data_IF_167963086461
#
_entry.id   IF_167963086461
#
_cell.length_a   1.000
_cell.length_b   1.000
_cell.length_c   1.000
_cell.angle_alpha   90.00
_cell.angle_beta   90.00
_cell.angle_gamma   90.00
#
_symmetry.space_group_name_H-M   'P 1'
#
loop_
_entity.id
_entity.type
_entity.pdbx_description
1 polymer ?
#
# COMPACT_ATOMS: atom_id res chain seq x y z
N UNK A 1 -0.03 -19.03 -10.14
CA UNK A 1 -1.84 -19.40 -9.51
C UNK A 1 -1.88 -19.53 -8.27
N UNK A 2 -1.17 -19.04 -7.17
CA UNK A 2 -1.67 -19.21 -6.18
C UNK A 2 -2.15 -17.55 -6.14
N UNK A 3 -0.91 -16.79 -6.43
CA UNK A 3 -1.86 -15.17 -6.67
C UNK A 3 -3.39 -14.99 -7.15
N UNK A 4 -3.83 -15.88 -8.38
CA UNK A 4 -5.46 -15.65 -8.67
C UNK A 4 -5.63 -16.43 -8.02
N UNK A 5 -5.65 -17.21 -6.82
CA UNK A 5 -6.32 -18.15 -6.04
C UNK A 5 -6.54 -17.67 -4.54
N UNK A 6 -5.90 -16.40 -4.51
CA UNK A 6 -6.13 -15.52 -3.44
C UNK A 6 -6.78 -14.84 -3.81
N UNK A 7 -6.98 -13.78 -4.47
CA UNK A 7 -8.54 -13.06 -4.67
C UNK A 7 -9.62 -13.88 -5.38
N UNK A 8 -10.06 -14.95 -6.14
CA UNK A 8 -11.15 -15.59 -6.46
C UNK A 8 -10.98 -16.78 -5.78
N UNK A 9 -12.41 -17.40 -5.90
CA UNK A 9 -12.94 -18.44 -5.02
C UNK A 9 -12.24 -19.58 -6.43
N UNK A 10 -11.27 -19.74 -6.50
CA UNK A 10 -10.49 -20.99 -7.18
C UNK A 10 -9.27 -21.52 -6.60
N UNK A 11 -9.37 -23.42 -6.99
CA UNK A 11 -8.06 -23.75 -6.49
C UNK A 11 -7.44 -24.98 -7.42
N UNK A 12 -6.36 -24.24 -6.94
CA UNK A 12 -5.55 -24.94 -7.80
C UNK A 12 -4.93 -26.24 -7.13
N UNK A 13 -4.88 -27.77 -7.59
CA UNK A 13 -3.90 -28.64 -6.95
C UNK A 13 -3.92 -29.62 -8.40
N UNK A 14 -2.19 -29.60 -7.90
CA UNK A 14 -1.45 -30.57 -8.86
C UNK A 14 -1.68 -32.14 -8.45
N UNK A 15 -2.06 -32.33 -9.79
CA UNK A 15 -2.40 -33.66 -10.00
C UNK A 15 -3.62 -34.44 -9.40
N UNK A 16 -4.35 -33.48 -9.35
CA UNK A 16 -6.08 -33.68 -8.59
C UNK A 16 -6.76 -34.89 -9.58
N UNK A 17 -7.37 -35.79 -8.48
CA UNK A 17 -8.05 -36.71 -8.86
C UNK A 17 -9.35 -36.46 -9.71
N UNK A 18 -10.08 -35.44 -9.00
CA UNK A 18 -11.45 -34.80 -9.09
C UNK A 18 -11.28 -33.38 -9.70
N UNK A 19 -10.57 -33.29 -10.57
CA UNK A 19 -10.91 -31.55 -11.12
C UNK A 19 -11.76 -30.95 -12.31
N UNK A 20 -12.00 -29.94 -11.93
CA UNK A 20 -13.10 -29.63 -12.67
C UNK A 20 -12.82 -29.08 -14.19
N UNK A 21 -11.50 -28.66 -14.23
CA UNK A 21 -10.66 -28.48 -15.95
C UNK A 21 -8.79 -28.77 -14.57
N UNK A 22 -8.50 -29.23 -16.17
CA UNK A 22 -7.33 -29.53 -16.02
C UNK A 22 -5.90 -28.38 -16.76
N UNK A 23 -4.63 -27.73 -16.02
CA UNK A 23 -4.24 -26.90 -16.50
C UNK A 23 -2.73 -27.58 -16.99
N UNK A 24 -2.24 -27.21 -18.24
CA UNK A 24 -0.78 -27.61 -18.50
C UNK A 24 0.63 -26.58 -18.65
N UNK A 25 1.54 -26.81 -18.24
CA UNK A 25 2.96 -26.25 -18.53
C UNK A 25 3.66 -26.63 -19.21
N UNK A 26 4.65 -26.38 -20.86
CA UNK A 26 4.85 -26.39 -21.60
C UNK A 26 5.88 -25.60 -22.09
N UNK A 27 6.94 -26.16 -21.92
CA UNK A 27 7.98 -24.83 -23.20
C UNK A 27 7.57 -25.14 -24.32
N UNK A 28 7.69 -24.28 -25.08
CA UNK A 28 7.60 -24.69 -26.35
C UNK A 28 8.89 -25.33 -27.59
N UNK A 29 8.55 -25.96 -28.40
CA UNK A 29 9.73 -26.26 -29.00
C UNK A 29 9.76 -25.35 -30.72
N UNK A 30 10.43 -25.24 -31.22
CA UNK A 30 10.95 -24.49 -32.28
C UNK A 30 10.28 -22.73 -32.48
N UNK A 31 10.45 -22.56 -31.12
CA UNK A 31 10.52 -20.59 -30.66
C UNK A 31 8.98 -19.98 -31.17
N UNK A 32 8.10 -21.16 -31.20
CA UNK A 32 6.69 -20.57 -31.35
C UNK A 32 5.85 -20.81 -29.94
N UNK A 33 5.40 -20.11 -29.30
CA UNK A 33 5.16 -18.51 -30.11
C UNK A 33 6.36 -17.52 -29.53
N UNK A 34 6.41 -16.69 -29.76
CA UNK A 34 7.40 -15.55 -29.63
C UNK A 34 7.58 -15.48 -28.09
N UNK A 35 6.71 -15.27 -27.18
CA UNK A 35 7.06 -15.44 -26.06
C UNK A 35 6.10 -16.27 -25.13
N UNK A 36 5.23 -16.34 -25.31
CA UNK A 36 4.24 -17.06 -24.66
C UNK A 36 2.76 -17.17 -25.36
N UNK A 37 2.42 -18.28 -24.52
CA UNK A 37 0.55 -17.99 -24.93
C UNK A 37 0.07 -18.87 -24.25
N UNK A 38 -1.29 -19.19 -23.85
CA UNK A 38 -2.67 -19.18 -23.23
C UNK A 38 -3.28 -19.77 -23.47
N UNK A 39 -4.17 -21.07 -23.77
CA UNK A 39 -5.09 -22.18 -24.62
C UNK A 39 -6.43 -21.66 -23.38
N UNK A 40 -7.50 -21.24 -23.48
CA UNK A 40 -8.64 -22.07 -22.72
C UNK A 40 -9.38 -22.42 -23.26
N UNK A 41 -9.90 -23.25 -22.19
CA UNK A 41 -11.23 -24.47 -23.10
C UNK A 41 -11.92 -24.91 -21.44
N UNK A 42 -13.36 -25.04 -21.79
CA UNK A 42 -13.96 -25.46 -20.40
C UNK A 42 -13.54 -26.48 -19.81
N UNK A 43 -13.02 -27.32 -20.50
CA UNK A 43 -11.81 -28.53 -19.40
C UNK A 43 -10.81 -28.67 -19.16
N UNK A 44 -10.04 -27.98 -20.29
CA UNK A 44 -8.20 -27.84 -20.12
C UNK A 44 -7.84 -26.09 -20.64
N UNK A 45 -6.72 -26.00 -20.08
CA UNK A 45 -5.99 -25.02 -20.33
C UNK A 45 -4.56 -25.54 -20.54
N UNK A 46 -3.64 -24.75 -21.34
CA UNK A 46 -2.13 -24.76 -21.67
C UNK A 46 -1.63 -23.78 -21.72
N UNK A 47 -0.74 -23.58 -20.57
CA UNK A 47 0.48 -22.32 -21.12
C UNK A 47 1.57 -23.10 -21.98
N UNK A 48 2.21 -22.33 -22.41
CA UNK A 48 3.45 -22.71 -23.97
C UNK A 48 3.93 -21.30 -22.99
N UNK A 49 5.45 -21.48 -22.56
CA UNK A 49 6.38 -20.61 -22.65
C UNK A 49 7.33 -20.62 -23.75
N UNK A 50 7.92 -20.14 -24.52
CA UNK A 50 9.06 -20.08 -25.11
C UNK A 50 10.94 -19.93 -24.46
N UNK A 51 11.30 -20.73 -23.96
CA UNK A 51 12.52 -20.82 -23.23
C UNK A 51 13.81 -20.45 -24.19
N UNK A 52 13.17 -19.83 -25.67
CA UNK A 52 14.36 -18.93 -26.08
C UNK A 52 14.99 -17.68 -25.79
N UNK A 53 13.47 -17.21 -25.33
CA UNK A 53 12.91 -15.53 -24.94
C UNK A 53 13.46 -15.65 -23.50
N UNK A 54 15.22 -14.59 -23.79
CA UNK A 54 15.71 -14.27 -21.98
C UNK A 54 15.08 -14.80 -21.02
N UNK A 55 14.37 -13.65 -20.88
CA UNK A 55 13.10 -13.45 -19.69
C UNK A 55 12.50 -14.39 -18.89
N UNK A 56 12.31 -15.58 -19.96
CA UNK A 56 11.27 -16.77 -19.47
C UNK A 56 12.17 -17.65 -19.13
N UNK A 57 13.57 -17.64 -18.79
CA UNK A 57 14.66 -18.61 -18.33
C UNK A 57 14.36 -18.33 -16.80
N UNK A 58 14.24 -17.37 -15.96
CA UNK A 58 14.53 -17.00 -15.17
C UNK A 58 13.66 -16.29 -13.96
N UNK A 59 12.25 -16.66 -14.03
CA UNK A 59 10.93 -15.77 -13.82
C UNK A 59 11.59 -15.46 -12.23
N UNK A 60 10.91 -13.95 -11.92
CA UNK A 60 11.50 -13.73 -10.73
C UNK A 60 10.87 -12.66 -10.39
N UNK A 61 10.33 -12.24 -9.20
CA UNK A 61 9.38 -11.15 -8.72
C UNK A 61 9.54 -10.03 -9.25
N UNK A 62 8.58 -8.99 -9.86
CA UNK A 62 8.40 -8.05 -10.43
C UNK A 62 9.19 -8.32 -11.96
N UNK A 63 9.85 -9.29 -12.32
CA UNK A 63 10.52 -9.79 -13.61
C UNK A 63 8.92 -9.54 -14.74
N UNK A 64 9.63 -9.59 -16.01
CA UNK A 64 8.55 -9.58 -17.14
C UNK A 64 8.24 -10.96 -17.71
N UNK A 65 9.26 -11.73 -17.11
CA UNK A 65 8.66 -13.62 -16.88
C UNK A 65 7.61 -13.88 -15.92
N UNK A 66 7.78 -13.73 -15.06
CA UNK A 66 6.66 -13.59 -14.11
C UNK A 66 5.25 -13.24 -14.19
N UNK A 67 5.09 -11.79 -14.80
CA UNK A 67 4.20 -11.46 -15.48
C UNK A 67 3.70 -11.71 -16.10
N UNK A 68 4.53 -12.65 -17.30
CA UNK A 68 4.09 -13.75 -18.63
C UNK A 68 3.38 -15.02 -17.73
N UNK A 69 3.83 -15.30 -17.12
CA UNK A 69 3.10 -16.77 -16.41
C UNK A 69 1.94 -16.19 -15.78
N UNK A 70 1.40 -14.93 -15.23
CA UNK A 70 0.30 -14.92 -14.37
C UNK A 70 -0.31 -14.02 -15.72
N UNK A 71 -0.31 -13.40 -16.17
CA UNK A 71 -0.81 -13.43 -17.89
C UNK A 71 -1.89 -14.29 -18.53
N UNK A 72 -0.54 -15.28 -18.98
CA UNK A 72 -0.84 -16.64 -19.26
C UNK A 72 -2.40 -17.71 -18.72
N UNK A 73 -1.70 -17.55 -17.45
CA UNK A 73 -2.80 -18.24 -16.32
C UNK A 73 -4.23 -17.48 -16.27
N UNK A 74 -4.26 -15.87 -16.47
CA UNK A 74 -5.06 -15.60 -17.09
C UNK A 74 -5.99 -15.48 -18.15
N UNK A 75 -5.50 -15.95 -19.00
CA UNK A 75 -6.26 -16.34 -20.10
C UNK A 75 -6.47 -17.91 -20.12
N UNK A 76 -5.95 -18.94 -19.08
CA UNK A 76 -6.51 -20.53 -18.95
C UNK A 76 -8.07 -19.93 -18.33
N UNK A 77 -7.62 -19.08 -17.37
CA UNK A 77 -9.05 -18.51 -16.58
C UNK A 77 -9.90 -18.28 -17.26
N UNK A 78 -9.97 -17.93 -18.46
CA UNK A 78 -10.73 -17.41 -19.86
C UNK A 78 -10.88 -15.65 -19.44
N UNK A 79 -9.86 -15.09 -18.93
CA UNK A 79 -9.39 -13.46 -19.38
C UNK A 79 -8.90 -13.49 -20.77
N UNK A 80 -9.98 -12.68 -21.08
CA UNK A 80 -9.28 -11.79 -22.67
C UNK A 80 -8.51 -10.41 -22.25
N UNK A 81 -7.68 -10.16 -23.33
CA UNK A 81 -6.85 -9.13 -23.35
C UNK A 81 -7.99 -7.62 -22.88
N UNK A 82 -7.32 -6.74 -22.54
CA UNK A 82 -7.89 -5.76 -22.20
C UNK A 82 -8.76 -4.59 -23.41
N UNK A 83 -8.52 -5.61 -24.54
CA UNK A 83 -8.83 -4.68 -25.88
C UNK A 83 -8.86 -5.77 -26.70
N UNK A 84 -8.84 -5.45 -28.59
CA UNK A 84 -9.03 -6.57 -29.16
C UNK A 84 -7.57 -6.36 -30.06
N UNK A 85 -6.66 -6.92 -29.91
CA UNK A 85 -5.76 -6.96 -30.58
C UNK A 85 -4.86 -8.34 -29.94
N UNK A 86 -3.68 -8.81 -30.32
CA UNK A 86 -3.09 -9.84 -30.51
C UNK A 86 -1.54 -9.69 -30.99
N UNK A 87 -0.79 -9.97 -30.62
CA UNK A 87 0.40 -10.43 -30.95
C UNK A 87 0.74 -11.05 -32.44
N UNK A 88 -0.17 -11.81 -33.11
CA UNK A 88 -0.43 -12.79 -34.13
C UNK A 88 -0.75 -11.76 -35.25
N UNK A 89 -1.44 -10.81 -34.66
CA UNK A 89 -2.41 -9.89 -35.78
C UNK A 89 -1.43 -8.25 -36.08
N UNK A 90 0.00 -8.69 -36.00
CA UNK A 90 0.81 -7.48 -36.31
C UNK A 90 1.21 -6.53 -34.66
N UNK A 91 1.69 -5.28 -34.95
CA UNK A 91 2.36 -4.79 -33.77
C UNK A 91 0.99 -4.06 -33.15
N UNK A 92 0.64 -3.59 -31.73
CA UNK A 92 -0.37 -2.90 -31.40
C UNK A 92 0.53 -1.70 -30.31
N UNK A 93 -0.67 -0.37 -30.36
CA UNK A 93 0.24 0.58 -29.85
C UNK A 93 -1.21 1.02 -29.37
N UNK A 94 -0.76 1.97 -28.14
CA UNK A 94 -1.99 2.34 -26.80
C UNK A 94 -2.81 3.08 -27.57
N UNK A 95 -2.32 3.96 -28.88
CA UNK A 95 -3.10 5.37 -29.16
C UNK A 95 -4.43 4.73 -30.40
N UNK A 96 -4.02 3.39 -30.70
CA UNK A 96 -5.10 3.14 -32.14
C UNK A 96 -6.12 1.97 -31.72
N UNK A 97 -5.49 1.26 -30.07
CA UNK A 97 -5.72 0.09 -29.94
C UNK A 97 -6.31 -0.59 -28.51
N UNK A 98 -6.01 0.84 -27.87
CA UNK A 98 -6.75 0.73 -26.57
C UNK A 98 -8.48 0.98 -26.62
N UNK A 99 -8.95 -0.17 -25.35
CA UNK A 99 -10.30 -0.06 -26.02
C UNK A 99 -10.55 1.21 -24.63
N UNK A 100 -10.18 1.20 -24.10
CA UNK A 100 -10.56 2.59 -22.95
C UNK A 100 -8.97 2.63 -22.39
N UNK A 101 -9.57 3.98 -21.60
CA UNK A 101 -8.19 4.89 -21.27
C UNK A 101 -7.24 4.15 -20.04
N UNK A 102 -7.76 3.00 -19.39
CA UNK A 102 -6.87 2.47 -18.47
C UNK A 102 -6.50 1.17 -18.77
N UNK A 103 -6.78 0.93 -20.35
CA UNK A 103 -5.82 -0.47 -20.48
C UNK A 103 -4.24 -0.11 -20.60
N UNK A 104 -3.86 -0.90 -19.75
CA UNK A 104 -2.56 -0.68 -19.46
C UNK A 104 -1.96 -1.71 -18.01
N UNK A 105 -0.37 -1.94 -18.32
CA UNK A 105 -0.10 -2.77 -17.37
C UNK A 105 -0.17 -2.05 -15.50
N UNK A 106 -0.86 -0.57 -15.65
CA UNK A 106 -0.76 -0.08 -14.65
C UNK A 106 -2.17 -0.58 -13.95
N UNK A 107 -2.69 -1.03 -14.22
CA UNK A 107 -4.23 -1.39 -14.35
C UNK A 107 -4.55 -3.26 -14.53
N UNK A 108 -4.01 -3.43 -15.15
CA UNK A 108 -4.50 -5.07 -15.53
C UNK A 108 -2.58 -5.99 -16.26
N UNK A 109 -2.93 -6.77 -15.69
CA UNK A 109 -1.62 -7.53 -16.47
C UNK A 109 -1.88 -8.20 -17.50
N UNK A 110 -3.08 -8.30 -18.15
CA UNK A 110 -3.81 -8.68 -19.44
C UNK A 110 -3.50 -7.53 -20.48
N UNK A 111 -3.19 -6.13 -19.97
CA UNK A 111 -3.03 -5.69 -20.83
C UNK A 111 -1.49 -5.47 -21.59
N UNK A 112 -1.65 -4.76 -22.83
CA UNK A 112 0.01 -4.87 -23.83
C UNK A 112 0.69 -3.64 -23.35
N UNK A 113 0.00 -2.58 -22.93
CA UNK A 113 0.46 -1.07 -22.67
C UNK A 113 1.30 -1.01 -21.67
N UNK A 114 2.01 -0.31 -21.62
CA UNK A 114 2.43 0.19 -20.54
C UNK A 114 2.31 0.77 -19.25
N UNK A 115 2.41 0.96 -18.15
CA UNK A 115 1.84 1.68 -16.91
C UNK A 115 1.96 3.41 -17.75
N UNK A 116 2.69 3.62 -18.30
CA UNK A 116 3.01 4.89 -18.24
C UNK A 116 2.28 5.97 -19.58
N UNK A 117 1.09 4.91 -20.06
CA UNK A 117 -0.10 5.75 -20.95
C UNK A 117 -0.97 6.18 -20.26
N UNK A 118 -1.05 5.65 -19.20
CA UNK A 118 -2.37 5.92 -17.94
C UNK A 118 -1.85 6.79 -16.59
N UNK A 119 -0.46 7.32 -16.66
CA UNK A 119 0.32 8.18 -15.84
C UNK A 119 1.04 7.51 -14.30
N UNK A 120 0.94 6.17 -14.68
CA UNK A 120 1.65 5.66 -13.40
C UNK A 120 3.28 4.96 -14.23
N UNK A 121 4.24 5.39 -13.32
CA UNK A 121 6.08 4.72 -13.23
C UNK A 121 6.39 3.78 -12.35
N UNK A 122 6.52 2.64 -12.79
CA UNK A 122 7.21 1.48 -12.18
C UNK A 122 8.51 0.92 -12.62
N UNK A 123 9.38 1.99 -13.26
CA UNK A 123 10.55 1.96 -13.18
C UNK A 123 11.32 0.82 -13.64
N UNK A 124 10.33 0.48 -15.11
CA UNK A 124 10.66 -0.66 -15.55
C UNK A 124 10.61 -2.63 -15.26
N UNK A 125 9.65 -2.16 -13.87
CA UNK A 125 9.38 -3.03 -13.12
C UNK A 125 7.66 -3.83 -13.41
N UNK A 126 7.61 -5.02 -13.57
CA UNK A 126 6.12 -5.74 -13.90
C UNK A 126 5.37 -6.12 -12.85
N UNK A 127 4.13 -6.23 -12.73
CA UNK A 127 3.72 -6.72 -11.16
C UNK A 127 3.31 -8.08 -12.19
N UNK A 128 3.99 -8.74 -10.22
CA UNK A 128 3.94 -10.36 -10.26
C UNK A 128 2.79 -11.09 -10.13
N UNK A 129 1.61 -10.14 -10.02
CA UNK A 129 0.19 -10.79 -9.57
C UNK A 129 -0.57 -10.16 -10.24
N UNK A 130 -2.01 -10.61 -9.82
CA UNK A 130 -3.53 -9.84 -10.56
C UNK A 130 -3.28 -8.20 -10.13
N UNK A 131 -3.63 -7.30 -11.03
CA UNK A 131 -3.41 -5.82 -11.13
C UNK A 131 -4.97 -5.68 -10.67
N UNK A 132 -6.05 -4.35 -10.19
CA UNK A 132 -7.05 -3.95 -10.08
C UNK A 132 -8.09 -4.40 -10.96
N UNK A 133 -7.76 -4.15 -12.04
CA UNK A 133 -9.35 -4.78 -12.91
C UNK A 133 -8.94 -6.54 -13.09
N UNK A 134 -7.80 -7.06 -13.11
CA UNK A 134 -7.46 -8.67 -12.93
C UNK A 134 -8.58 -8.79 -11.73
N UNK A 135 -8.55 -8.49 -10.53
CA UNK A 135 -8.93 -8.65 -9.34
C UNK A 135 -10.82 -9.03 -9.69
N UNK A 136 -10.97 -7.46 -9.73
CA UNK A 136 -12.36 -7.22 -10.17
C UNK A 136 -13.17 -8.14 -11.29
N UNK A 137 -12.19 -8.36 -12.22
CA UNK A 137 -12.94 -9.13 -13.18
C UNK A 137 -13.25 -10.63 -12.47
N UNK A 138 -12.05 -11.27 -12.45
CA UNK A 138 -12.18 -12.67 -11.50
C UNK A 138 -12.74 -12.81 -10.73
N UNK A 139 -12.93 -11.98 -9.79
CA UNK A 139 -13.88 -11.61 -8.27
C UNK A 139 -15.59 -11.95 -9.39
N UNK A 140 -15.60 -11.10 -10.58
CA UNK A 140 -16.90 -11.16 -11.09
C UNK A 140 -17.48 -12.53 -11.81
N UNK A 141 -16.56 -13.07 -12.23
CA UNK A 141 -16.65 -14.77 -12.64
C UNK A 141 -16.70 -16.07 -11.82
N UNK A 142 -15.59 -15.47 -10.84
CA UNK A 142 -15.23 -16.88 -9.81
C UNK A 142 -16.14 -16.43 -8.08
N UNK A 143 -16.33 -15.17 -7.84
CA UNK A 143 -16.85 -14.64 -6.59
C UNK A 143 -15.38 -14.65 -5.96
N UNK A 144 -15.30 -13.59 -5.09
CA UNK A 144 -14.22 -13.05 -4.21
C UNK A 144 -14.02 -14.35 -3.01
N UNK A 145 -12.66 -14.28 -3.08
CA UNK A 145 -11.93 -15.05 -2.09
C UNK A 145 -11.77 -14.04 -0.94
N UNK A 146 -12.69 -14.56 0.43
CA UNK A 146 -12.67 -13.38 1.67
C UNK A 146 -11.62 -14.44 2.99
N UNK A 147 -11.62 -15.36 2.50
CA UNK A 147 -10.79 -16.36 3.05
C UNK A 147 -9.09 -16.23 3.63
N UNK A 148 -9.08 -15.52 1.99
CA UNK A 148 -7.41 -14.88 2.54
C UNK A 148 -7.00 -13.63 3.15
N UNK A 149 -6.14 -14.33 3.70
CA UNK A 149 -5.80 -12.68 4.50
C UNK A 149 -6.53 -12.21 5.69
N UNK A 150 -7.62 -12.81 6.01
CA UNK A 150 -8.87 -12.77 6.71
C UNK A 150 -8.99 -12.74 8.31
N UNK A 151 -7.64 -11.77 9.02
CA UNK A 151 -6.80 -11.62 10.00
C UNK A 151 -5.69 -10.06 9.48
N UNK A 152 -5.42 -9.65 10.58
CA UNK A 152 -4.17 -8.56 10.89
C UNK A 152 -2.91 -8.77 9.65
N UNK A 153 -2.93 -8.23 8.96
CA UNK A 153 -1.78 -8.31 8.03
C UNK A 153 -1.33 -6.77 7.33
N UNK A 154 0.07 -7.03 7.60
CA UNK A 154 0.84 -6.31 7.12
C UNK A 154 1.79 -6.47 5.41
N UNK A 155 1.26 -5.73 4.74
CA UNK A 155 2.26 -5.52 3.45
C UNK A 155 2.91 -4.81 3.19
N UNK A 156 3.93 -4.44 2.66
CA UNK A 156 5.44 -3.92 2.21
C UNK A 156 6.56 -4.44 3.37
N UNK A 157 7.12 -3.63 3.97
CA UNK A 157 8.08 -4.31 5.14
C UNK A 157 6.98 -4.97 6.52
N UNK A 158 7.95 -5.44 6.84
CA UNK A 158 7.60 -5.94 7.76
C UNK A 158 6.21 -7.61 7.64
N UNK A 159 6.22 -7.45 6.57
CA UNK A 159 4.58 -8.31 6.03
C UNK A 159 4.81 -9.74 6.64
N UNK A 160 3.90 -9.53 7.05
CA UNK A 160 3.19 -11.43 7.40
C UNK A 160 2.82 -12.28 5.93
N UNK A 161 1.98 -11.42 4.58
CA UNK A 161 1.51 -12.12 3.81
C UNK A 161 2.05 -13.62 3.27
N UNK A 162 3.44 -13.50 3.65
CA UNK A 162 3.83 -15.23 2.73
C UNK A 162 3.64 -15.00 0.98
N UNK A 163 3.89 -13.93 0.70
CA UNK A 163 4.07 -13.52 -0.68
C UNK A 163 5.09 -12.85 -1.28
N UNK A 164 5.92 -12.84 -2.21
CA UNK A 164 7.57 -12.21 -2.60
C UNK A 164 6.88 -11.31 -3.17
N UNK A 165 5.81 -11.03 -3.80
CA UNK A 165 5.28 -9.55 -4.58
C UNK A 165 4.87 -8.60 -3.65
N UNK A 166 4.18 -9.15 -2.49
CA UNK A 166 3.90 -8.35 -1.01
C UNK A 166 4.74 -7.87 0.03
N UNK A 167 6.07 -8.90 -0.47
CA UNK A 167 6.87 -8.59 0.94
C UNK A 167 7.78 -7.47 0.36
N UNK A 168 8.62 -6.40 1.53
CA UNK A 168 9.82 -5.92 1.43
C UNK A 168 10.50 -5.97 2.15
N UNK A 169 11.98 -6.19 2.04
CA UNK A 169 13.13 -6.59 3.17
C UNK A 169 14.32 -5.53 2.96
N UNK A 170 13.92 -4.36 1.62
CA UNK A 170 15.04 -3.50 1.79
C UNK A 170 14.54 -2.02 1.16
N UNK A 171 15.10 -1.20 1.18
CA UNK A 171 14.89 0.02 0.58
C UNK A 171 15.00 -0.19 -0.81
N UNK A 172 15.81 -1.05 -1.44
CA UNK A 172 16.30 -1.66 -2.80
C UNK A 172 14.86 -2.25 -3.44
N UNK A 173 14.23 -2.97 -3.05
CA UNK A 173 13.43 -3.40 -3.31
C UNK A 173 12.01 -2.62 -4.07
N UNK A 174 10.91 -3.36 -4.89
CA UNK A 174 10.71 -2.45 -5.59
C UNK A 174 8.74 -2.62 -5.31
N UNK A 175 7.64 -2.14 -4.64
CA UNK A 175 6.66 -2.36 -4.51
C UNK A 175 5.87 -2.45 -6.01
N UNK A 176 5.24 -3.78 -6.66
CA UNK A 176 4.25 -3.81 -7.70
C UNK A 176 3.05 -4.21 -7.32
N UNK A 177 2.00 -4.16 -6.36
CA UNK A 177 1.09 -5.06 -6.39
C UNK A 177 -0.30 -4.45 -6.29
N UNK A 178 -1.32 -4.90 -6.51
CA UNK A 178 -2.85 -4.55 -5.57
C UNK A 178 -3.19 -5.73 -4.70
N UNK A 179 -3.50 -4.65 -3.48
CA UNK A 179 -3.62 -5.30 -2.03
C UNK A 179 -5.38 -6.32 -2.66
N UNK A 180 -5.31 -7.36 -2.19
CA UNK A 180 -6.95 -7.77 -1.92
C UNK A 180 -6.67 -8.67 -0.42
N UNK A 181 -7.80 -7.87 0.60
CA UNK A 181 -7.71 -8.55 2.02
C UNK A 181 -8.90 -9.35 2.12
N UNK A 182 -9.42 -10.32 2.61
CA UNK A 182 -10.24 -10.32 3.13
C UNK A 182 -11.12 -10.21 4.43
N UNK A 183 -10.29 -9.32 5.30
CA UNK A 183 -10.78 -8.47 6.67
C UNK A 183 -9.66 -8.26 7.48
N UNK A 184 -9.60 -7.64 8.70
CA UNK A 184 -8.59 -7.40 9.65
C UNK A 184 -8.27 -6.24 10.57
N UNK A 185 -7.45 -5.68 10.82
CA UNK A 185 -7.08 -4.26 11.05
C UNK A 185 -5.39 -4.67 10.10
N UNK A 186 -5.61 -4.15 9.47
CA UNK A 186 -4.58 -4.00 7.85
C UNK A 186 -3.16 -3.16 7.95
N UNK A 187 -1.86 -3.27 7.76
CA UNK A 187 -1.42 -2.25 7.62
C UNK A 187 -0.72 -2.04 6.34
N UNK A 188 -0.50 -0.88 5.81
CA UNK A 188 1.01 -0.61 4.94
C UNK A 188 2.02 -0.03 5.30
N UNK A 189 2.69 -1.16 5.44
CA UNK A 189 4.24 -0.44 5.85
C UNK A 189 5.31 -0.31 4.55
N UNK A 190 5.17 1.02 4.67
CA UNK A 190 6.01 1.65 3.67
C UNK A 190 7.97 2.30 4.51
N UNK A 191 7.75 1.65 5.49
CA UNK A 191 8.57 2.78 7.00
C UNK A 191 10.46 2.10 6.30
N UNK A 192 10.55 1.51 5.69
CA UNK A 192 12.04 1.71 4.46
C UNK A 192 12.42 2.34 3.49
N UNK A 193 11.13 2.69 3.02
CA UNK A 193 11.42 3.79 1.74
C UNK A 193 12.17 5.46 2.58
N UNK A 194 12.91 6.17 1.60
CA UNK A 194 13.42 7.35 1.68
C UNK A 194 12.72 8.74 0.97
N UNK A 195 13.04 8.27 0.11
CA UNK A 195 11.60 9.05 -1.50
C UNK A 195 10.16 9.68 -0.61
N UNK A 196 9.59 10.95 -1.09
CA UNK A 196 8.44 11.23 -0.65
C UNK A 196 7.27 10.17 -1.11
N UNK A 197 6.61 9.80 -0.26
CA UNK A 197 5.20 8.82 -0.37
C UNK A 197 3.99 9.62 -1.06
N UNK A 198 2.91 9.29 -1.67
CA UNK A 198 1.59 9.20 -1.97
C UNK A 198 1.10 7.43 -0.79
N UNK A 199 0.12 7.45 -0.03
CA UNK A 199 -0.17 6.62 0.25
C UNK A 199 -1.65 6.66 0.79
N UNK A 200 -2.73 6.35 -0.25
CA UNK A 200 -3.77 6.29 0.11
C UNK A 200 -4.85 5.00 0.84
N UNK A 201 -5.30 5.10 1.84
CA UNK A 201 -6.46 3.62 2.25
C UNK A 201 -7.18 3.92 1.65
N UNK A 202 -7.54 4.35 0.62
CA UNK A 202 -8.91 4.57 0.12
C UNK A 202 -9.15 2.68 -1.02
N UNK A 203 -9.98 1.83 -1.22
CA UNK A 203 -10.23 0.89 -1.62
C UNK A 203 -10.31 1.65 -3.20
N UNK A 204 -9.87 1.02 -4.50
CA UNK A 204 -9.84 1.34 -5.91
C UNK A 204 -9.20 2.96 -6.47
N UNK A 205 -7.93 2.83 -5.28
CA UNK A 205 -7.11 3.77 -4.83
C UNK A 205 -5.68 3.41 -5.73
N UNK A 206 -4.81 4.47 -6.13
CA UNK A 206 -3.05 4.34 -6.03
C UNK A 206 -2.54 4.67 -5.12
N UNK A 207 -1.03 4.46 -4.84
CA UNK A 207 0.24 4.78 -4.23
C UNK A 207 1.06 5.20 -4.63
N UNK A 208 2.07 5.94 -4.73
CA UNK A 208 2.79 6.54 -5.04
C UNK A 208 3.99 5.94 -4.13
N UNK A 209 4.53 4.83 -4.17
CA UNK A 209 5.37 4.28 -3.21
C UNK A 209 7.09 3.88 -3.78
N UNK A 210 8.44 4.29 -2.84
CA UNK A 210 9.44 4.11 -2.97
C UNK A 210 10.16 4.79 -4.14
N UNK A 211 9.67 5.73 -4.61
CA UNK A 211 9.35 6.51 -6.09
C UNK A 211 9.21 6.16 -6.90
N UNK A 212 7.97 4.62 -6.91
CA UNK A 212 7.35 4.94 -8.31
C UNK A 212 6.52 5.78 -8.01
N UNK A 213 5.40 5.30 -8.99
CA UNK A 213 3.85 6.24 -9.35
C UNK A 213 3.06 4.95 -9.30
N UNK A 214 2.00 5.30 -9.09
CA UNK A 214 0.67 4.13 -9.05
C UNK A 214 1.37 3.30 -8.80
N UNK A 215 2.17 2.51 -8.22
CA UNK A 215 2.70 1.01 -8.61
C UNK A 215 1.88 0.25 -7.21
N UNK A 216 1.13 0.82 -6.03
CA UNK A 216 0.81 -0.14 -5.11
C UNK A 216 -1.20 0.51 -5.57
N UNK A 217 -1.89 -0.87 -5.53
CA UNK A 217 -3.17 -0.11 -5.50
C UNK A 217 -3.87 -1.02 -4.38
N UNK A 218 -5.38 -0.61 -4.27
CA UNK A 218 -6.40 -1.25 -3.33
C UNK A 218 -7.07 -1.74 -3.56
N UNK A 219 -7.65 -3.34 -4.03
CA UNK A 219 -8.85 -3.73 -5.04
C UNK A 219 -9.93 -2.84 -4.25
N UNK A 220 -11.11 -2.76 -4.94
CA UNK A 220 -12.35 -3.14 -4.46
C UNK A 220 -12.91 -3.47 -3.32
N UNK A 221 -13.81 -3.20 -2.73
CA UNK A 221 -14.37 -3.62 -1.11
C UNK A 221 -12.99 -4.18 -0.35
N UNK A 222 -11.54 -3.77 -0.14
CA UNK A 222 -11.03 -3.99 0.46
C UNK A 222 -10.89 -2.71 1.60
N UNK A 223 -10.69 -2.49 2.92
CA UNK A 223 -10.35 -2.09 3.78
C UNK A 223 -9.04 -2.14 4.48
N UNK A 224 -8.57 -0.57 4.45
CA UNK A 224 -7.05 -0.66 5.32
C UNK A 224 -6.96 0.32 6.04
N UNK A 225 -6.50 -0.22 7.03
CA UNK A 225 -6.91 0.86 8.79
C UNK A 225 -5.83 1.19 8.63
N UNK A 226 -4.43 0.93 8.38
CA UNK A 226 -3.16 1.14 9.46
C UNK A 226 -2.27 1.94 7.80
N UNK A 227 -1.40 3.12 7.92
CA UNK A 227 -0.25 2.97 7.17
C UNK A 227 0.77 3.65 7.87
N UNK A 228 1.85 2.85 7.33
CA UNK A 228 3.19 3.73 7.87
C UNK A 228 4.30 4.50 6.79
N UNK A 229 4.39 5.63 6.66
CA UNK A 229 5.52 6.18 5.87
C UNK A 229 6.75 5.73 6.11
N UNK A 230 7.51 6.24 5.40
CA UNK A 230 9.32 6.32 5.55
C UNK A 230 10.24 7.27 6.00
N UNK A 231 10.82 7.75 5.43
CA UNK A 231 11.71 8.61 6.17
C UNK A 231 11.80 10.28 4.97
N UNK A 232 11.15 9.83 4.10
CA UNK A 232 10.90 11.10 3.15
C UNK A 232 9.69 12.00 3.34
N UNK A 233 9.28 13.44 3.10
CA UNK A 233 8.45 13.92 3.24
C UNK A 233 6.49 13.43 2.41
N UNK A 234 6.32 12.66 3.45
CA UNK A 234 5.00 11.61 2.93
C UNK A 234 3.55 12.69 3.05
N UNK A 235 2.45 12.21 2.08
CA UNK A 235 1.45 12.15 2.20
C UNK A 235 0.65 10.90 2.20
N UNK A 236 -0.05 10.64 3.41
CA UNK A 236 -0.91 9.88 4.12
C UNK A 236 -2.57 10.22 4.14
N UNK A 237 -3.35 9.52 3.25
CA UNK A 237 -4.44 9.70 2.99
C UNK A 237 -5.45 8.31 3.69
N UNK A 238 -6.16 8.27 4.88
CA UNK A 238 -6.82 7.58 5.44
C UNK A 238 -8.29 7.39 4.56
N UNK A 239 -9.26 6.40 5.25
CA UNK A 239 -10.97 6.67 4.61
C UNK A 239 -11.93 6.46 5.21
N UNK A 240 -13.29 5.92 5.29
CA UNK A 240 -13.79 5.90 6.39
C UNK A 240 -13.89 5.06 7.35
N UNK A 241 -12.60 4.34 8.18
CA UNK A 241 -12.94 3.44 9.01
C UNK A 241 -11.92 4.26 10.03
N UNK A 242 -11.57 3.71 11.01
CA UNK A 242 -10.53 4.26 12.16
C UNK A 242 -9.43 4.11 11.40
N UNK A 243 -8.80 4.84 11.06
CA UNK A 243 -6.88 4.74 10.67
C UNK A 243 -5.95 4.88 12.12
N UNK A 244 -5.03 4.02 11.74
CA UNK A 244 -3.77 4.69 12.27
C UNK A 244 -3.01 4.73 11.48
N UNK A 245 -2.62 6.48 11.43
CA UNK A 245 -1.45 7.06 10.53
C UNK A 245 -0.34 7.59 11.31
N UNK A 246 0.92 6.99 10.81
CA UNK A 246 2.34 7.05 11.02
C UNK A 246 2.94 7.77 10.05
N UNK A 247 3.45 9.07 9.70
CA UNK A 247 4.22 9.70 9.24
C UNK A 247 5.08 9.06 8.34
N UNK A 248 6.17 9.10 10.05
CA UNK A 248 7.65 8.38 10.01
C UNK A 248 8.46 9.75 10.34
N UNK A 249 9.52 9.77 9.69
CA UNK A 249 10.49 10.79 9.97
C UNK A 249 10.45 11.40 8.17
N UNK A 250 10.12 13.05 8.55
CA UNK A 250 9.77 14.05 7.28
C UNK A 250 8.81 15.20 7.84
N UNK A 251 8.57 16.14 6.77
CA UNK A 251 7.55 16.87 7.23
C UNK A 251 5.97 16.36 6.03
N UNK A 252 5.64 14.71 7.06
CA UNK A 252 4.51 14.58 6.28
C UNK A 252 2.87 15.49 6.87
N UNK A 253 2.25 15.26 5.46
CA UNK A 253 0.78 15.96 5.35
C UNK A 253 -0.18 14.45 5.77
N UNK A 254 -0.43 14.27 7.30
CA UNK A 254 -2.04 13.70 7.21
C UNK A 254 -2.95 13.50 6.95
N UNK A 255 -4.27 12.64 6.61
CA UNK A 255 -5.36 13.32 6.79
C UNK A 255 -6.05 12.30 7.18
N UNK A 256 -6.67 11.90 8.01
CA UNK A 256 -7.38 11.09 8.63
C UNK A 256 -9.19 10.57 7.95
N UNK A 257 -9.49 11.37 7.83
CA UNK A 257 -11.02 11.43 6.80
C UNK A 257 -11.68 11.20 7.96
N UNK A 258 -12.75 9.84 7.50
CA UNK A 258 -14.01 9.84 8.68
C UNK A 258 -13.68 8.28 9.67
N UNK A 259 -14.36 8.46 10.63
CA UNK A 259 -13.61 7.18 11.96
C UNK A 259 -12.73 8.18 12.96
N UNK A 260 -12.63 7.32 13.79
CA UNK A 260 -11.84 7.92 15.22
C UNK A 260 -10.42 7.39 14.67
N UNK A 261 -9.87 8.55 14.18
CA UNK A 261 -8.46 8.74 13.79
C UNK A 261 -7.12 8.60 14.92
N UNK A 262 -6.04 7.98 14.68
CA UNK A 262 -4.78 7.90 15.56
C UNK A 262 -3.76 8.28 14.72
N UNK A 263 -3.09 9.73 15.03
CA UNK A 263 -1.80 10.15 14.84
C UNK A 263 -0.87 9.74 15.36
N UNK A 264 0.35 8.66 15.03
CA UNK A 264 1.14 8.32 15.94
C UNK A 264 2.50 8.25 15.89
N UNK A 265 3.10 8.70 17.03
CA UNK A 265 4.94 9.31 17.04
C UNK A 265 5.22 8.17 17.91
N UNK A 266 6.39 7.70 17.69
CA UNK A 266 7.35 7.05 18.40
C UNK A 266 8.88 6.84 18.42
N UNK A 267 9.04 8.25 17.62
CA UNK A 267 10.14 8.90 17.98
C UNK A 267 10.26 10.19 17.80
N UNK A 268 11.08 11.15 18.57
CA UNK A 268 11.26 12.43 18.50
C UNK A 268 11.51 13.07 17.00
N UNK A 269 12.26 12.11 16.47
CA UNK A 269 12.56 12.63 14.55
C UNK A 269 11.76 12.21 13.82
N UNK A 270 10.31 12.11 14.07
CA UNK A 270 8.96 11.57 13.19
C UNK A 270 8.64 12.83 12.91
N UNK A 271 8.67 14.38 13.55
CA UNK A 271 8.18 15.37 13.70
C UNK A 271 9.09 16.07 14.45
N UNK A 272 9.76 16.71 13.72
CA UNK A 272 10.64 18.07 14.17
C UNK A 272 10.17 19.42 14.20
N UNK A 273 11.51 20.66 14.82
CA UNK A 273 10.96 21.85 14.99
C UNK A 273 10.50 22.74 13.52
N UNK A 274 12.01 21.95 12.35
CA UNK A 274 12.26 22.10 11.32
C UNK A 274 11.45 21.51 10.37
N UNK A 275 10.68 20.49 10.39
CA UNK A 275 10.03 19.85 9.81
C UNK A 275 9.41 18.65 10.08
N UNK A 276 7.79 19.46 10.37
CA UNK A 276 6.93 19.47 11.17
C UNK A 276 6.00 18.58 10.52
N UNK A 277 5.06 17.97 10.86
CA UNK A 277 3.74 17.07 10.49
C UNK A 277 3.02 17.58 10.64
N UNK A 278 2.21 17.90 9.32
CA UNK A 278 0.94 18.60 9.40
C UNK A 278 -0.65 17.45 9.45
N UNK A 279 -1.00 17.48 10.53
CA UNK A 279 -2.46 17.08 10.43
C UNK A 279 -3.86 17.37 9.49
N UNK A 280 -4.14 16.98 8.80
CA UNK A 280 -5.29 18.34 7.87
C UNK A 280 -6.89 18.10 8.19
N UNK A 281 -7.44 17.73 8.82
CA UNK A 281 -8.38 17.40 9.09
C UNK A 281 -8.73 16.61 10.58
N UNK A 282 -8.27 16.98 11.58
CA UNK A 282 -7.99 16.56 13.04
C UNK A 282 -9.73 16.98 13.66
N UNK A 283 -10.27 16.30 14.31
CA UNK A 283 -11.30 16.46 15.32
C UNK A 283 -11.43 16.04 16.70
N UNK A 284 -11.20 17.25 17.21
CA UNK A 284 -11.38 17.40 18.33
C UNK A 284 -12.19 15.82 19.21
N UNK A 285 -12.13 15.43 20.35
CA UNK A 285 -12.93 14.47 21.03
C UNK A 285 -13.02 13.18 20.27
N UNK A 286 -12.38 12.80 18.85
CA UNK A 286 -13.05 11.98 17.93
C UNK A 286 -11.48 11.27 17.92
N UNK A 287 -10.72 12.31 17.38
CA UNK A 287 -8.97 11.70 16.42
C UNK A 287 -8.25 11.90 18.05
N UNK A 288 -7.08 11.02 17.84
CA UNK A 288 -6.48 10.88 18.82
C UNK A 288 -4.28 11.31 18.33
N UNK A 289 -3.52 11.66 19.22
CA UNK A 289 -2.15 11.90 19.29
C UNK A 289 -1.85 11.08 19.67
N UNK A 290 -1.35 9.65 19.48
CA UNK A 290 -0.25 8.74 20.28
C UNK A 290 0.91 9.09 20.34
N UNK A 291 1.43 9.00 21.72
CA UNK A 291 2.90 9.43 21.79
C UNK A 291 3.32 8.36 22.51
N UNK A 292 2.25 7.36 23.19
CA UNK A 292 2.59 6.45 24.09
C UNK A 292 4.13 6.02 23.84
N UNK A 293 4.27 5.47 22.62
CA UNK A 293 5.82 5.04 22.46
C UNK A 293 6.74 5.64 22.46
N UNK A 294 6.84 7.00 21.48
CA UNK A 294 7.25 8.29 22.13
C UNK A 294 8.21 8.02 23.98
N UNK A 295 6.72 8.60 24.65
CA UNK A 295 7.34 8.47 25.90
C UNK A 295 8.45 7.08 26.47
N UNK A 296 7.79 5.91 26.31
CA UNK A 296 8.05 4.79 26.95
C UNK A 296 9.57 4.64 26.15
N UNK A 297 9.78 5.09 25.10
CA UNK A 297 11.55 5.42 24.36
C UNK A 297 12.55 6.03 24.63
N UNK A 298 11.54 7.28 26.04
CA UNK A 298 12.71 8.15 26.56
C UNK A 298 12.24 8.29 28.31
N UNK A 299 11.53 6.80 28.63
CA UNK A 299 11.47 6.71 30.12
C UNK A 299 11.05 7.84 30.79
N UNK A 300 9.77 8.39 29.97
CA UNK A 300 9.17 9.38 30.06
C UNK A 300 8.10 9.53 30.80
N UNK A 301 7.47 8.85 32.79
CA UNK A 301 6.25 8.19 33.01
C UNK A 301 4.57 9.11 33.84
N UNK A 302 5.00 10.53 33.18
CA UNK A 302 3.83 11.48 33.52
C UNK A 302 4.03 12.29 32.53
N UNK A 303 3.02 13.13 31.96
CA UNK A 303 2.73 14.47 30.85
C UNK A 303 2.60 15.40 32.50
N UNK A 304 2.75 16.76 31.82
CA UNK A 304 2.75 17.86 32.32
C UNK A 304 2.21 19.23 31.44
N UNK A 305 0.78 19.60 31.51
CA UNK A 305 0.81 20.15 30.18
C UNK A 305 1.06 21.62 30.71
N UNK A 306 1.81 22.55 30.16
CA UNK A 306 2.26 23.75 30.89
C UNK A 306 1.97 24.92 29.46
N UNK A 307 1.56 25.95 30.27
CA UNK A 307 2.21 27.44 28.43
C UNK A 307 3.44 27.75 28.89
N UNK A 308 4.07 27.35 29.28
CA UNK A 308 6.08 28.14 29.04
C UNK A 308 6.44 26.21 29.33
N UNK A 309 7.81 26.25 28.82
CA UNK A 309 8.17 24.87 29.59
C UNK A 309 9.16 25.82 30.46
N UNK A 310 9.79 24.44 31.62
CA UNK A 310 10.61 25.00 32.94
C UNK A 310 11.68 23.75 32.53
N UNK A 311 11.75 23.00 31.37
CA UNK A 311 12.96 22.37 31.55
C UNK A 311 12.99 21.19 32.44
N UNK A 312 11.58 20.28 32.43
CA UNK A 312 11.15 19.21 32.89
C UNK A 312 10.50 17.99 31.71
N UNK A 313 11.51 16.87 31.28
CA UNK A 313 10.73 15.93 30.97
C UNK A 313 9.27 15.67 31.41
N UNK A 314 8.90 15.77 29.93
CA UNK A 314 7.34 15.52 29.51
C UNK A 314 6.55 15.95 29.89
N UNK A 315 6.86 17.77 29.54
CA UNK A 315 5.84 18.72 29.82
C UNK A 315 5.67 18.87 27.81
N UNK A 316 4.10 19.62 28.04
CA UNK A 316 3.57 19.56 26.69
C UNK A 316 3.02 20.75 26.63
N UNK A 317 3.09 21.65 25.70
CA UNK A 317 2.33 22.77 25.39
C UNK A 317 1.63 22.24 24.16
N UNK A 318 0.17 23.11 23.94
CA UNK A 318 -0.90 23.10 23.05
C UNK A 318 -0.94 24.54 22.80
N UNK A 319 -1.55 24.74 21.83
CA UNK A 319 -1.79 25.95 21.01
C UNK A 319 -3.16 25.83 20.24
N UNK A 320 -3.47 26.83 20.02
CA UNK A 320 -4.92 26.99 18.93
C UNK A 320 -4.78 28.28 18.68
N UNK A 321 -4.55 28.44 17.29
CA UNK A 321 -5.13 29.88 16.77
C UNK A 321 -7.21 29.76 15.79
N UNK A 322 -7.91 30.37 16.61
CA UNK A 322 -9.16 29.95 15.98
C UNK A 322 -9.63 30.91 14.73
N UNK A 323 -8.27 32.20 14.50
CA UNK A 323 -8.56 32.64 13.21
C UNK A 323 -8.37 32.03 12.17
N UNK A 324 -7.21 31.10 12.20
CA UNK A 324 -6.50 30.36 11.03
C UNK A 324 -7.54 28.56 11.55
N UNK A 325 -7.89 28.51 12.23
CA UNK A 325 -8.13 26.70 12.64
C UNK A 325 -7.25 25.93 12.87
N UNK A 326 -5.79 26.46 13.34
CA UNK A 326 -4.21 25.93 12.99
C UNK A 326 -4.22 25.40 14.45
N UNK A 327 -3.82 23.93 15.22
CA UNK A 327 -3.14 23.94 16.54
C UNK A 327 -2.04 23.62 15.99
N UNK A 328 -1.39 23.60 17.41
CA UNK A 328 0.37 22.98 17.51
C UNK A 328 0.21 22.39 19.08
N UNK A 329 1.28 21.17 18.69
CA UNK A 329 1.54 20.47 20.20
C UNK A 329 3.35 20.63 20.56
N UNK A 330 3.99 20.93 21.09
CA UNK A 330 5.61 20.50 21.66
C UNK A 330 5.48 19.70 22.48
N UNK A 331 6.47 19.02 22.62
CA UNK A 331 6.39 18.28 23.92
C UNK A 331 8.20 18.74 23.78
N UNK A 332 8.63 18.54 25.55
CA UNK A 332 9.99 19.00 26.03
C UNK A 332 10.11 17.48 26.01
N UNK A 333 10.87 16.54 25.62
CA UNK A 333 11.29 15.13 25.61
C UNK A 333 12.49 15.00 26.77
N UNK A 334 13.53 15.97 26.76
CA UNK A 334 15.05 15.27 27.11
C UNK A 334 15.16 16.40 28.54
N UNK A 335 14.15 17.26 28.74
CA UNK A 335 14.44 18.42 29.89
C UNK A 335 14.75 19.08 30.44
N UNK A 336 15.35 19.72 29.06
CA UNK A 336 16.48 20.76 28.75
C UNK A 336 15.57 22.21 28.65
N UNK A 337 14.29 22.52 28.31
CA UNK A 337 13.37 23.40 27.92
C UNK A 337 13.72 23.58 26.24
N UNK A 338 13.93 23.03 25.53
CA UNK A 338 13.59 22.80 23.84
C UNK A 338 12.74 22.16 23.95
N UNK A 339 12.56 22.39 22.40
CA UNK A 339 11.05 21.54 21.90
C UNK A 339 12.12 19.99 21.04
N UNK A 340 11.58 19.22 21.27
CA UNK A 340 12.03 18.22 21.00
C UNK A 340 10.97 17.18 19.88
N UNK A 341 10.15 17.48 20.07
CA UNK A 341 8.80 17.28 18.99
C UNK A 341 7.96 18.11 18.96
N UNK A 342 7.37 18.55 17.70
CA UNK A 342 6.65 19.87 17.27
C UNK A 342 5.83 19.42 15.75
N UNK A 343 4.34 18.96 16.19
CA UNK A 343 3.37 18.95 14.95
C UNK A 343 2.34 20.02 15.02
N UNK A 344 2.25 20.31 13.72
CA UNK A 344 0.64 21.39 13.36
C UNK A 344 -0.53 20.40 13.24
N UNK A 345 -1.48 20.93 13.05
CA UNK A 345 -2.93 21.00 12.93
C UNK A 345 -3.62 21.64 12.30
N UNK A 346 -4.24 21.25 11.10
CA UNK A 346 -5.74 22.16 10.82
C UNK A 346 -7.20 21.29 11.78
N UNK A 347 -7.43 22.20 12.58
CA UNK A 347 -8.03 21.70 13.48
C UNK A 347 -7.83 21.84 14.63
N UNK A 348 -8.83 22.51 16.01
CA UNK A 348 -8.62 22.26 17.65
C UNK A 348 -8.12 21.22 18.04
N UNK A 349 -6.89 20.94 18.90
CA UNK A 349 -6.29 19.61 19.31
C UNK A 349 -6.90 20.26 20.92
N UNK A 350 -7.51 19.13 21.78
CA UNK A 350 -7.09 19.51 23.53
C UNK A 350 -6.58 18.38 23.89
N UNK A 351 -6.11 19.13 25.42
CA UNK A 351 -5.05 18.08 26.01
C UNK A 351 -5.52 16.58 26.15
N UNK A 352 -7.06 16.46 25.77
CA UNK A 352 -7.64 15.16 25.89
C UNK A 352 -7.54 14.27 24.81
N UNK A 353 -6.82 14.87 23.81
CA UNK A 353 -6.87 14.29 22.75
C UNK A 353 -5.42 13.64 22.24
N UNK A 354 -4.57 13.85 23.28
CA UNK A 354 -3.12 13.50 23.62
C UNK A 354 -2.90 12.27 24.29
N UNK A 355 -2.82 11.14 23.76
CA UNK A 355 -2.77 9.61 24.47
C UNK A 355 -1.24 9.49 24.51
N UNK A 356 -0.89 8.76 26.41
CA UNK A 356 0.10 8.38 26.48
C UNK A 356 0.82 7.55 27.31
N UNK A 357 -0.50 6.53 27.58
CA UNK A 357 -0.51 5.90 28.90
C UNK A 357 0.37 6.12 29.96
N UNK A 358 0.41 7.66 30.66
CA UNK A 358 0.78 8.24 31.44
C UNK A 358 0.13 8.56 32.36
N UNK A 359 0.04 8.92 33.62
CA UNK A 359 -0.62 10.01 34.32
C UNK A 359 -0.50 11.68 34.06
N UNK A 360 -1.37 12.32 33.90
CA UNK A 360 -1.46 13.67 33.35
C UNK A 360 -1.38 14.61 34.44
N UNK A 361 -0.99 15.79 34.36
CA UNK A 361 -1.31 16.77 35.27
C UNK A 361 -1.32 18.19 34.32
N UNK A 362 -1.53 18.91 35.01
CA UNK A 362 -1.51 20.88 34.80
C UNK A 362 -0.81 21.77 35.29
N UNK A 363 -0.42 22.47 34.67
CA UNK A 363 0.64 23.79 35.28
C UNK A 363 0.70 25.11 34.43
N UNK A 364 -0.60 25.76 34.24
CA UNK A 364 -0.78 26.83 34.37
C UNK A 364 -0.09 27.64 34.63
N UNK A 365 0.83 28.34 35.15
CA UNK A 365 1.59 29.85 36.01
C UNK A 365 1.02 31.50 35.12
#
# INVERSE_FOLDING_TARGET
MQSWADVANIKFEEDAVDAEARLRFVNSDNQQPPVADGLFSSYQGRVRVNPDYSDNRAPAVNSFARQTLTHEIGHTLGAAHTGNYDASWGPSNYADHAAYAQDSRGHSVMSYFAPSNTGQDFKGQHASSPLMADIAWSQRVYGANHQTRNTDTTYGFNSNTQRDDLSLSSSRNRAVFCVWDGGGNDTLDFSGYHQDQVINLRAESFCDVGGMKGNVSIAKGVVLENAIGGSGNDVLIGNDADNRLKGGAGADRMRGGAGSDTFVYDNAGDSTLYAPDQVTDFVSGQDKIDIGALLRKHDIRSLTFVSQFTGRAGEVGVGYDPHTNESWVVLDLTGNGEIDLYLESQGQILHTDIVGDVPVSYHYA
#
